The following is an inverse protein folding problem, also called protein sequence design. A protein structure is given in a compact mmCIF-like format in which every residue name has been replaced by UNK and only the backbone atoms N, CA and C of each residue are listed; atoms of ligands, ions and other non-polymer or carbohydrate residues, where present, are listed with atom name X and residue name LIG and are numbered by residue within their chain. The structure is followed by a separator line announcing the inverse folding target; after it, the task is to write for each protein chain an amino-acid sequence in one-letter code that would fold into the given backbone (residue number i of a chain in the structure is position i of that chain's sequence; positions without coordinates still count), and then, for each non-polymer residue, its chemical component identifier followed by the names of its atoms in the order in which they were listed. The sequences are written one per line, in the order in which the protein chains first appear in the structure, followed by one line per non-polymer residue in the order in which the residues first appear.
data_IF_328211609943
#
_entry.id   IF_328211609943
#
_cell.length_a   1.000
_cell.length_b   1.000
_cell.length_c   1.000
_cell.angle_alpha   90.00
_cell.angle_beta   90.00
_cell.angle_gamma   90.00
#
_symmetry.space_group_name_H-M   'P 1'
#
loop_
_entity.id
_entity.type
_entity.pdbx_description
1 polymer ?
#
# COMPACT_ATOMS: atom_id res chain seq x y z
N UNK A 1 7.09 12.47 -7.53
CA UNK A 1 7.05 11.91 -8.95
C UNK A 1 5.56 11.19 -8.88
N UNK A 2 4.60 11.19 -9.85
CA UNK A 2 3.39 10.85 -10.12
C UNK A 2 3.49 9.28 -10.57
N UNK A 3 2.53 8.23 -10.47
CA UNK A 3 2.92 6.82 -11.24
C UNK A 3 2.22 7.05 -12.20
N UNK A 4 3.13 6.32 -13.02
CA UNK A 4 2.94 6.69 -14.62
C UNK A 4 1.75 6.66 -15.66
N UNK A 5 0.51 5.57 -15.06
CA UNK A 5 -0.38 5.10 -15.56
C UNK A 5 -1.09 5.96 -15.37
N UNK A 6 -1.50 7.67 -14.58
CA UNK A 6 -2.12 8.61 -14.44
C UNK A 6 -1.50 9.67 -15.20
N UNK A 7 -0.24 9.42 -15.87
CA UNK A 7 0.37 10.68 -16.73
C UNK A 7 -0.51 10.79 -17.73
N UNK A 8 -0.87 12.71 -17.83
CA UNK A 8 -1.38 13.23 -19.56
C UNK A 8 -0.33 12.91 -20.66
N UNK A 9 -0.28 13.22 -21.48
CA UNK A 9 0.34 12.71 -22.98
C UNK A 9 1.35 14.19 -22.57
N UNK A 10 0.76 15.46 -22.79
CA UNK A 10 1.61 16.78 -22.44
C UNK A 10 2.69 16.38 -21.00
N UNK A 11 2.66 15.46 -20.48
CA UNK A 11 3.49 15.26 -19.30
C UNK A 11 4.51 14.68 -19.95
N UNK A 12 4.14 13.66 -20.72
CA UNK A 12 5.15 12.40 -21.10
C UNK A 12 5.76 12.95 -21.77
N UNK A 13 5.13 13.66 -22.55
CA UNK A 13 5.60 14.49 -23.76
C UNK A 13 7.26 15.49 -23.09
N UNK A 14 6.69 15.99 -21.90
CA UNK A 14 8.08 16.98 -21.37
C UNK A 14 8.53 15.93 -20.47
N UNK A 15 8.90 15.05 -20.31
CA UNK A 15 9.71 14.29 -19.93
C UNK A 15 10.90 14.04 -21.47
N UNK A 16 10.42 14.26 -22.42
CA UNK A 16 11.57 14.42 -23.80
C UNK A 16 12.07 15.19 -24.16
N UNK A 17 11.46 16.15 -24.05
CA UNK A 17 11.98 17.54 -24.10
C UNK A 17 11.45 18.71 -23.37
N UNK A 18 12.91 19.98 -23.31
CA UNK A 18 12.54 20.73 -22.41
C UNK A 18 11.43 21.75 -22.12
N UNK A 19 10.49 21.47 -21.11
CA UNK A 19 9.12 21.68 -21.11
C UNK A 19 8.47 22.79 -21.55
N UNK A 20 7.33 22.79 -22.07
CA UNK A 20 6.61 23.99 -22.02
C UNK A 20 5.82 23.63 -21.03
N UNK A 21 5.01 25.45 -20.73
CA UNK A 21 4.51 25.29 -19.57
C UNK A 21 3.45 24.48 -19.13
N UNK A 22 3.42 23.95 -17.90
CA UNK A 22 2.73 23.02 -16.43
C UNK A 22 1.11 23.53 -16.84
N UNK A 23 0.23 22.70 -17.86
CA UNK A 23 -0.98 23.43 -17.79
C UNK A 23 -1.77 22.72 -16.41
N UNK A 24 -2.76 23.25 -15.90
CA UNK A 24 -3.71 22.70 -14.65
C UNK A 24 -4.30 21.40 -15.09
N UNK A 25 -4.67 21.45 -16.46
CA UNK A 25 -5.49 20.60 -17.17
C UNK A 25 -5.19 18.92 -17.18
N UNK A 26 -3.64 18.64 -17.25
CA UNK A 26 -3.24 17.43 -16.76
C UNK A 26 -3.82 16.47 -15.80
N UNK A 27 -4.13 17.56 -14.96
CA UNK A 27 -4.63 16.80 -13.71
C UNK A 27 -6.53 16.65 -13.36
N UNK A 28 -6.86 17.03 -14.81
CA UNK A 28 -8.35 16.61 -15.46
C UNK A 28 -8.04 15.89 -16.27
N UNK A 29 -6.87 15.17 -17.08
CA UNK A 29 -6.58 13.72 -17.65
C UNK A 29 -6.26 12.74 -16.74
N UNK A 30 -5.42 12.94 -15.42
CA UNK A 30 -5.94 11.86 -14.20
C UNK A 30 -7.31 11.62 -13.50
N UNK A 31 -8.10 12.70 -13.50
CA UNK A 31 -9.29 12.28 -13.43
C UNK A 31 -10.27 11.70 -14.25
N UNK A 32 -9.77 11.83 -15.58
CA UNK A 32 -10.40 10.94 -16.37
C UNK A 32 -10.03 9.40 -16.60
N UNK A 33 -9.04 9.16 -15.95
CA UNK A 33 -8.37 8.17 -15.60
C UNK A 33 -8.71 7.41 -14.65
N UNK A 34 -8.81 8.08 -13.80
CA UNK A 34 -9.59 7.59 -12.22
C UNK A 34 -10.99 7.56 -12.55
N UNK A 35 -11.43 8.18 -13.21
CA UNK A 35 -13.02 7.83 -13.34
C UNK A 35 -12.98 6.50 -14.25
N UNK A 36 -12.51 5.90 -15.28
CA UNK A 36 -12.14 5.08 -16.05
C UNK A 36 -12.19 3.80 -15.26
N UNK A 37 -11.40 3.83 -14.23
CA UNK A 37 -10.89 2.94 -13.33
C UNK A 37 -11.98 2.50 -12.60
N UNK A 38 -12.84 3.65 -11.52
CA UNK A 38 -13.88 3.74 -11.08
C UNK A 38 -15.02 3.14 -11.84
N UNK A 39 -15.55 3.42 -12.58
CA UNK A 39 -16.48 2.18 -13.32
C UNK A 39 -15.84 0.94 -13.51
N UNK A 40 -14.84 0.99 -14.31
CA UNK A 40 -14.96 -0.19 -15.13
C UNK A 40 -13.82 -1.47 -14.18
N UNK A 41 -12.68 -1.14 -13.10
CA UNK A 41 -12.20 -1.73 -12.53
C UNK A 41 -10.55 -1.89 -13.44
N UNK A 42 -10.03 -1.15 -14.15
CA UNK A 42 -8.64 -1.70 -14.90
C UNK A 42 -8.87 -0.25 -15.45
N UNK A 43 -7.20 0.60 -16.33
CA UNK A 43 -7.05 1.56 -16.60
C UNK A 43 -6.90 1.27 -17.93
N UNK A 44 -7.63 2.52 -18.13
CA UNK A 44 -7.58 3.11 -20.01
C UNK A 44 -6.50 2.76 -21.17
N UNK A 45 -5.37 2.43 -20.22
CA UNK A 45 -4.17 3.07 -20.90
C UNK A 45 -3.36 1.71 -19.96
N UNK A 46 -2.58 0.64 -20.94
CA UNK A 46 -2.34 -0.47 -20.72
C UNK A 46 -0.92 -0.36 -21.66
N UNK A 47 0.39 -0.97 -20.81
CA UNK A 47 1.50 -1.01 -21.53
C UNK A 47 2.05 -2.98 -21.35
N UNK A 48 2.17 -3.68 -22.68
CA UNK A 48 2.62 -5.34 -22.32
C UNK A 48 3.19 -5.56 -23.34
N UNK A 49 4.64 -6.17 -23.01
CA UNK A 49 5.25 -6.59 -23.61
C UNK A 49 5.48 -7.72 -24.35
N UNK A 50 4.83 -8.98 -24.14
CA UNK A 50 3.84 -10.23 -24.23
C UNK A 50 5.08 -10.97 -23.35
N UNK A 51 5.43 -10.06 -22.68
CA UNK A 51 6.24 -11.58 -22.07
C UNK A 51 5.85 -11.35 -20.75
N UNK A 52 6.26 -12.55 -19.49
CA UNK A 52 6.00 -12.45 -18.27
C UNK A 52 6.96 -11.71 -17.37
N UNK A 53 7.58 -10.53 -17.58
CA UNK A 53 8.13 -9.13 -17.41
C UNK A 53 7.70 -9.20 -15.68
N UNK A 54 6.77 -9.52 -14.91
CA UNK A 54 6.57 -9.07 -14.00
C UNK A 54 5.75 -7.78 -13.43
N UNK A 55 5.64 -6.90 -14.42
CA UNK A 55 5.03 -5.60 -14.79
C UNK A 55 3.45 -5.73 -13.72
N UNK A 56 2.65 -6.82 -14.26
CA UNK A 56 1.73 -6.93 -13.41
C UNK A 56 1.69 -7.11 -11.94
N UNK A 57 2.84 -7.43 -11.73
CA UNK A 57 2.90 -7.84 -10.08
C UNK A 57 3.75 -6.36 -9.54
N UNK A 58 3.92 -5.61 -10.18
CA UNK A 58 4.47 -3.86 -9.36
C UNK A 58 5.89 -3.92 -10.30
N UNK A 59 6.74 -5.27 -11.05
CA UNK A 59 7.83 -5.19 -11.26
C UNK A 59 7.93 -4.00 -12.07
N UNK A 60 9.21 -3.49 -12.12
CA UNK A 60 9.50 -2.47 -13.45
C UNK A 60 10.37 -3.23 -14.67
N UNK A 61 9.63 -2.99 -15.71
CA UNK A 61 9.51 -3.24 -17.13
C UNK A 61 9.94 -2.03 -17.77
N UNK A 62 10.93 -1.61 -18.29
CA UNK A 62 11.09 -0.75 -19.12
C UNK A 62 9.85 -0.90 -20.84
N UNK A 63 10.28 -2.21 -20.92
CA UNK A 63 9.47 -2.31 -22.37
C UNK A 63 8.13 -1.85 -22.53
N UNK A 64 7.42 -2.45 -20.96
CA UNK A 64 6.33 -2.44 -20.62
C UNK A 64 5.59 -0.67 -20.21
N UNK A 65 6.64 0.17 -19.38
CA UNK A 65 6.67 1.67 -19.50
C UNK A 65 6.62 2.47 -20.98
N UNK A 66 7.55 1.87 -21.85
CA UNK A 66 7.58 2.81 -23.15
C UNK A 66 6.41 1.90 -23.83
N UNK A 67 5.93 1.60 -24.00
CA UNK A 67 4.25 1.01 -24.38
C UNK A 67 3.26 1.13 -23.75
N UNK A 68 3.30 1.54 -22.39
CA UNK A 68 1.89 2.58 -21.90
C UNK A 68 2.59 3.92 -21.70
N UNK A 69 3.60 4.65 -22.04
CA UNK A 69 3.65 5.69 -22.88
C UNK A 69 3.26 6.10 -24.10
N UNK A 70 3.47 5.11 -24.90
CA UNK A 70 3.25 4.94 -26.25
C UNK A 70 1.75 5.39 -26.49
N UNK A 71 1.03 4.46 -25.88
CA UNK A 71 -0.79 4.23 -25.14
C UNK A 71 -1.14 5.47 -24.80
N UNK A 72 -0.60 6.40 -23.86
CA UNK A 72 -0.70 7.32 -23.54
C UNK A 72 -0.54 8.84 -24.80
N UNK A 73 -0.01 8.71 -25.36
CA UNK A 73 0.50 9.31 -25.93
C UNK A 73 -0.18 9.03 -27.54
N UNK A 74 -0.65 8.23 -28.15
CA UNK A 74 -1.47 7.84 -28.82
C UNK A 74 -3.02 8.09 -28.65
N UNK A 75 -3.65 8.22 -27.39
CA UNK A 75 -5.11 8.46 -26.43
C UNK A 75 -5.70 8.00 -27.14
N UNK A 76 -5.12 6.57 -27.49
CA UNK A 76 -6.80 5.73 -27.87
C UNK A 76 -6.96 4.88 -26.42
N UNK A 77 -8.32 4.59 -26.36
CA UNK A 77 -8.77 4.05 -25.65
C UNK A 77 -10.66 3.01 -25.93
N UNK A 78 -10.42 2.23 -25.09
CA UNK A 78 -12.21 1.85 -25.85
C UNK A 78 -13.32 1.55 -24.33
N UNK A 79 -14.47 1.53 -24.85
CA UNK A 79 -15.37 1.51 -24.10
C UNK A 79 -15.99 -0.39 -24.10
N UNK A 80 -15.32 -1.58 -23.87
CA UNK A 80 -15.80 -2.82 -24.12
C UNK A 80 -17.10 -3.39 -23.65
N UNK A 81 -17.68 -3.56 -24.26
CA UNK A 81 -19.55 -3.39 -24.05
C UNK A 81 -19.78 -4.83 -23.14
N UNK A 82 -18.53 -5.63 -23.06
CA UNK A 82 -18.53 -6.46 -21.61
C UNK A 82 -18.98 -5.54 -20.21
N UNK A 83 -17.88 -4.73 -20.32
CA UNK A 83 -18.27 -3.81 -18.85
C UNK A 83 -19.03 -2.44 -18.73
N UNK A 84 -19.10 -1.65 -20.02
CA UNK A 84 -19.60 -0.75 -20.44
C UNK A 84 -20.88 -0.67 -20.96
N UNK A 85 -21.71 -1.80 -21.37
CA UNK A 85 -22.79 -1.90 -21.77
C UNK A 85 -24.13 -1.47 -20.82
N UNK A 86 -23.54 -1.04 -19.90
CA UNK A 86 -24.51 -0.82 -18.50
C UNK A 86 -24.13 0.62 -17.66
N UNK A 87 -23.36 1.05 -17.96
CA UNK A 87 -22.77 2.42 -17.32
C UNK A 87 -23.28 3.65 -18.50
N UNK A 88 -23.64 4.26 -18.00
CA UNK A 88 -24.59 5.79 -18.91
C UNK A 88 -23.97 6.14 -19.83
N UNK A 89 -24.26 6.74 -20.74
CA UNK A 89 -24.14 7.71 -21.77
C UNK A 89 -22.78 8.65 -21.10
N UNK A 90 -23.93 9.51 -20.41
CA UNK A 90 -23.45 10.94 -19.43
C UNK A 90 -21.51 10.31 -19.03
N UNK A 91 -21.76 9.20 -18.32
CA UNK A 91 -19.92 8.71 -17.84
C UNK A 91 -19.12 8.88 -19.43
N UNK A 92 -19.67 8.23 -19.73
CA UNK A 92 -18.81 7.83 -21.28
C UNK A 92 -18.05 9.37 -21.87
N UNK A 93 -19.40 9.82 -21.82
CA UNK A 93 -19.01 11.42 -22.66
C UNK A 93 -18.23 12.36 -21.46
N UNK A 94 -18.19 12.50 -20.50
CA UNK A 94 -17.53 12.82 -19.14
C UNK A 94 -16.12 12.50 -19.38
N UNK A 95 -15.83 10.80 -19.58
CA UNK A 95 -14.64 10.26 -19.73
C UNK A 95 -13.82 10.63 -21.10
N UNK A 96 -14.43 11.00 -21.94
CA UNK A 96 -13.75 11.55 -23.82
C UNK A 96 -13.96 12.43 -23.87
N UNK A 97 -14.23 13.42 -23.09
CA UNK A 97 -13.85 14.82 -22.75
C UNK A 97 -12.98 15.42 -21.47
N UNK A 98 -12.36 14.36 -20.93
CA UNK A 98 -11.59 14.12 -19.89
C UNK A 98 -10.34 13.45 -20.74
N UNK A 99 -10.19 13.16 -21.26
CA UNK A 99 -8.88 12.07 -21.77
C UNK A 99 -8.87 12.49 -22.90
N UNK A 100 -8.71 13.92 -23.56
CA UNK A 100 -8.46 14.12 -24.49
C UNK A 100 -7.18 14.86 -24.86
N UNK A 101 -6.22 14.38 -25.74
CA UNK A 101 -4.87 14.51 -25.92
C UNK A 101 -4.73 15.89 -26.20
N UNK A 102 -4.86 16.76 -26.73
CA UNK A 102 -4.91 18.30 -26.53
C UNK A 102 -5.67 19.05 -25.21
N UNK A 103 -4.76 19.37 -24.48
CA UNK A 103 -5.00 19.94 -23.19
C UNK A 103 -5.80 21.07 -23.17
N UNK A 104 -5.72 22.08 -24.38
CA UNK A 104 -6.56 23.26 -24.59
C UNK A 104 -8.29 23.12 -25.19
N UNK A 105 -8.54 21.87 -25.37
CA UNK A 105 -9.66 21.17 -26.07
C UNK A 105 -10.43 20.28 -24.56
N UNK A 106 -9.28 20.01 -23.69
CA UNK A 106 -9.43 19.08 -22.81
C UNK A 106 -11.00 19.80 -21.43
N UNK A 107 -11.67 19.32 -20.87
CA UNK A 107 -12.41 19.65 -19.59
C UNK A 107 -11.67 20.71 -18.76
N UNK A 108 -12.01 21.80 -18.40
CA UNK A 108 -11.31 22.80 -17.13
C UNK A 108 -12.58 22.16 -16.05
N UNK A 109 -11.61 22.27 -14.62
CA UNK A 109 -12.51 22.14 -13.73
C UNK A 109 -14.07 22.17 -13.81
N UNK A 110 -14.05 23.87 -13.70
CA UNK A 110 -15.32 24.59 -13.91
C UNK A 110 -16.13 23.94 -14.70
N UNK A 111 -15.87 23.66 -15.99
CA UNK A 111 -16.79 23.11 -16.73
C UNK A 111 -17.08 21.32 -16.60
N UNK A 112 -16.06 20.59 -15.61
CA UNK A 112 -16.73 19.26 -15.50
C UNK A 112 -17.76 19.39 -14.22
N UNK A 113 -17.57 20.22 -13.13
CA UNK A 113 -18.82 21.09 -12.36
C UNK A 113 -19.84 20.78 -13.32
N UNK A 114 -19.91 21.44 -13.96
CA UNK A 114 -21.21 21.64 -14.64
C UNK A 114 -21.76 20.81 -15.62
N UNK A 115 -20.84 19.71 -15.83
CA UNK A 115 -21.41 18.19 -16.55
C UNK A 115 -22.81 17.74 -15.82
N UNK A 116 -23.73 17.47 -17.04
CA UNK A 116 -24.64 16.83 -16.44
C UNK A 116 -24.56 15.85 -15.76
N UNK A 117 -23.48 14.46 -16.44
CA UNK A 117 -23.56 13.66 -15.35
C UNK A 117 -22.86 14.03 -14.23
N UNK A 118 -22.14 14.84 -13.70
CA UNK A 118 -22.45 15.17 -12.64
C UNK A 118 -22.87 16.35 -11.80
N UNK A 119 -24.18 16.71 -12.19
CA UNK A 119 -24.91 17.69 -11.77
C UNK A 119 -26.04 16.91 -11.07
N UNK A 120 -25.79 15.44 -11.32
CA UNK A 120 -26.94 14.27 -10.66
C UNK A 120 -28.03 13.61 -11.62
N UNK A 121 -27.29 13.63 -13.21
CA UNK A 121 -27.93 12.54 -14.10
C UNK A 121 -27.50 11.42 -14.12
N UNK A 122 -26.38 10.93 -12.93
CA UNK A 122 -25.76 9.86 -12.79
C UNK A 122 -27.17 8.68 -12.07
N UNK A 123 -26.97 7.34 -12.58
CA UNK A 123 -28.36 6.74 -12.71
C UNK A 123 -27.95 6.16 -11.15
N UNK A 124 -28.58 5.70 -10.18
CA UNK A 124 -28.82 5.10 -9.02
C UNK A 124 -27.99 3.70 -8.78
N UNK A 125 -27.34 3.31 -9.92
CA UNK A 125 -26.75 2.16 -9.79
C UNK A 125 -25.54 2.10 -8.95
N UNK A 126 -25.94 0.66 -8.32
CA UNK A 126 -24.32 0.31 -7.43
C UNK A 126 -23.53 0.08 -8.70
N UNK A 127 -22.43 0.22 -8.25
CA UNK A 127 -20.67 0.37 -9.02
C UNK A 127 -20.85 -0.76 -8.74
N UNK A 128 -19.95 -1.66 -9.63
CA UNK A 128 -19.58 -2.88 -9.24
C UNK A 128 -18.17 -3.06 -9.25
N UNK A 129 -17.38 -2.13 -9.41
CA UNK A 129 -16.28 -1.40 -9.24
C UNK A 129 -15.62 -2.30 -7.40
N UNK A 130 -16.00 -2.24 -6.48
CA UNK A 130 -15.74 -2.33 -4.96
C UNK A 130 -15.80 -3.77 -5.59
N UNK A 131 -16.72 -4.87 -5.75
CA UNK A 131 -16.61 -6.25 -6.24
C UNK A 131 -15.23 -6.57 -7.14
N UNK A 132 -14.86 -5.63 -7.75
CA UNK A 132 -13.90 -6.13 -9.43
C UNK A 132 -12.34 -5.86 -8.27
N UNK A 133 -12.26 -4.96 -7.65
CA UNK A 133 -10.96 -4.32 -6.99
C UNK A 133 -11.11 -5.01 -6.07
N UNK A 134 -11.84 -5.87 -5.20
CA UNK A 134 -12.03 -6.84 -4.07
C UNK A 134 -10.85 -8.40 -4.70
N UNK A 135 -11.01 -8.25 -5.93
CA UNK A 135 -10.34 -9.56 -6.11
C UNK A 135 -9.26 -9.57 -6.47
N UNK A 136 -8.07 -8.31 -6.10
CA UNK A 136 -6.56 -8.51 -6.30
C UNK A 136 -6.48 -7.93 -4.37
N UNK A 137 -7.21 -8.06 -3.54
CA UNK A 137 -7.02 -7.90 -2.15
C UNK A 137 -5.64 -8.86 -1.61
N UNK A 138 -4.45 -8.44 -1.86
CA UNK A 138 -3.08 -8.65 -0.88
C UNK A 138 -3.52 -8.89 0.75
N UNK A 139 -4.47 -8.03 0.61
CA UNK A 139 -5.17 -8.11 2.37
C UNK A 139 -5.79 -9.40 3.00
N UNK A 140 -6.41 -10.24 1.87
CA UNK A 140 -6.54 -11.56 2.62
C UNK A 140 -5.32 -12.85 2.88
N UNK A 141 -4.41 -12.23 1.62
CA UNK A 141 -3.64 -13.39 1.77
C UNK A 141 -2.62 -12.80 3.26
N UNK A 142 -2.33 -11.61 3.29
CA UNK A 142 -1.50 -11.08 4.32
C UNK A 142 -2.47 -11.33 5.44
N UNK A 143 -3.53 -11.21 5.99
CA UNK A 143 -4.44 -12.00 7.34
C UNK A 143 -4.60 -13.21 7.20
N UNK A 144 -4.14 -14.08 6.01
CA UNK A 144 -4.03 -15.24 6.07
C UNK A 144 -2.57 -15.94 6.79
N UNK A 145 -1.82 -15.13 5.87
CA UNK A 145 -0.10 -14.84 6.25
C UNK A 145 0.04 -14.60 7.95
N UNK A 146 -0.26 -13.90 8.52
CA UNK A 146 -0.26 -13.15 9.47
C UNK A 146 -0.69 -14.12 10.55
N UNK A 147 -2.28 -14.61 10.55
CA UNK A 147 -2.95 -15.89 11.04
C UNK A 147 -1.72 -17.16 11.30
N UNK A 148 -1.30 -17.49 10.46
CA UNK A 148 -0.01 -18.55 10.37
C UNK A 148 0.82 -18.57 10.84
N UNK A 149 1.65 -17.06 10.84
CA UNK A 149 2.74 -16.87 11.56
C UNK A 149 2.21 -16.70 13.29
N UNK A 150 1.24 -15.93 13.78
CA UNK A 150 0.97 -15.87 14.87
C UNK A 150 0.69 -17.16 15.33
N UNK A 151 0.18 -18.45 15.02
CA UNK A 151 0.02 -19.88 15.20
C UNK A 151 1.17 -20.51 15.36
N UNK A 152 2.32 -20.08 14.23
CA UNK A 152 3.68 -20.66 14.55
C UNK A 152 4.34 -19.93 15.60
N UNK A 153 4.29 -18.67 15.99
CA UNK A 153 5.07 -18.12 17.25
C UNK A 153 4.56 -18.42 18.41
N UNK A 154 3.04 -19.03 18.43
CA UNK A 154 2.39 -19.71 19.35
C UNK A 154 3.04 -21.08 19.97
N UNK A 155 3.25 -21.86 19.05
CA UNK A 155 3.96 -23.18 19.20
C UNK A 155 5.06 -23.17 19.65
N UNK A 156 5.60 -21.73 19.03
CA UNK A 156 7.35 -21.91 19.24
C UNK A 156 7.38 -21.33 20.87
N UNK A 157 6.52 -20.55 20.75
CA UNK A 157 6.59 -20.37 22.55
C UNK A 157 5.84 -21.15 23.54
N UNK A 158 5.57 -21.76 22.88
CA UNK A 158 4.93 -23.19 23.81
C UNK A 158 6.14 -24.24 23.97
N UNK A 159 6.93 -25.00 22.71
CA UNK A 159 8.10 -25.43 23.20
C UNK A 159 9.46 -24.83 23.97
N UNK A 160 9.58 -23.59 23.54
CA UNK A 160 10.02 -22.90 24.70
C UNK A 160 9.75 -22.84 25.78
N UNK A 161 8.30 -22.66 26.42
CA UNK A 161 7.64 -23.26 28.07
C UNK A 161 7.71 -24.62 28.47
N UNK A 162 7.87 -25.44 27.22
CA UNK A 162 8.30 -26.83 27.35
C UNK A 162 9.37 -27.54 28.28
N UNK A 163 10.51 -26.70 27.26
CA UNK A 163 11.82 -26.91 27.40
C UNK A 163 12.41 -26.11 28.35
N UNK A 164 11.57 -25.23 28.91
CA UNK A 164 11.95 -24.66 30.21
C UNK A 164 11.83 -24.98 31.40
N UNK A 165 10.01 -25.79 31.63
CA UNK A 165 9.54 -26.61 32.48
C UNK A 165 10.22 -28.02 32.57
N UNK A 166 10.81 -28.27 31.44
CA UNK A 166 11.74 -29.64 31.74
C UNK A 166 12.77 -30.09 32.01
N UNK A 167 13.90 -28.61 31.67
CA UNK A 167 15.06 -28.47 32.59
C UNK A 167 14.72 -28.03 33.39
N UNK A 168 13.77 -27.30 34.56
CA UNK A 168 13.52 -26.92 35.28
C UNK A 168 12.96 -27.95 36.64
N UNK A 169 12.53 -29.04 35.78
CA UNK A 169 12.11 -30.21 36.18
C UNK A 169 13.07 -31.21 36.83
N UNK A 170 13.92 -31.63 35.72
CA UNK A 170 14.96 -32.46 35.71
C UNK A 170 16.30 -31.86 36.66
N UNK A 171 16.24 -29.86 37.32
CA UNK A 171 17.27 -29.80 38.27
C UNK A 171 16.64 -29.66 39.04
N UNK A 172 15.60 -30.36 39.80
CA UNK A 172 15.33 -29.93 41.00
C UNK A 172 15.01 -31.35 42.20
N UNK A 173 15.70 -30.78 43.32
CA UNK A 173 16.00 -32.20 44.34
C UNK A 173 14.94 -32.79 45.05
N UNK A 174 14.60 -33.54 45.23
CA UNK A 174 13.55 -34.30 45.84
C UNK A 174 13.49 -34.19 47.05
N UNK A 175 12.91 -32.94 47.76
CA UNK A 175 12.32 -32.75 48.84
C UNK A 175 10.92 -33.31 49.88
N UNK A 176 11.01 -34.31 50.04
CA UNK A 176 10.02 -34.44 51.04
C UNK A 176 9.61 -33.92 52.70
N UNK A 177 8.37 -32.95 52.09
CA UNK A 177 8.07 -32.36 53.45
C UNK A 177 6.39 -32.62 53.89
N UNK A 178 5.93 -32.91 55.17
CA UNK A 178 4.84 -32.94 55.44
C UNK A 178 3.90 -31.38 55.16
N UNK A 179 2.62 -31.86 54.98
CA UNK A 179 1.42 -30.49 54.58
C UNK A 179 0.67 -29.98 55.82
N UNK A 180 0.69 -28.73 55.31
CA UNK A 180 -0.16 -28.10 56.30
C UNK A 180 -0.43 -26.74 55.00
N UNK A 181 -2.14 -27.17 55.16
CA UNK A 181 -2.32 -25.85 53.43
C UNK A 181 -2.71 -24.35 54.39
N UNK A 182 -1.64 -23.35 53.46
CA UNK A 182 -1.52 -22.29 53.87
C UNK A 182 -1.95 -21.86 52.60
N UNK A 183 -2.27 -20.94 51.61
CA UNK A 183 -2.86 -20.76 50.66
C UNK A 183 -1.42 -19.12 50.28
N UNK A 184 -0.46 -19.88 50.01
CA UNK A 184 0.52 -19.22 49.85
C UNK A 184 0.97 -18.40 48.49
N UNK A 185 0.26 -16.64 48.59
CA UNK A 185 0.94 -16.72 47.26
C UNK A 185 2.57 -15.74 47.31
N UNK A 186 2.88 -16.18 45.63
CA UNK A 186 4.25 -16.08 45.48
C UNK A 186 4.25 -14.47 45.72
N UNK A 187 5.91 -13.89 46.15
CA UNK A 187 5.97 -12.56 45.98
C UNK A 187 6.01 -11.54 44.60
N UNK A 188 5.56 -10.73 44.76
CA UNK A 188 5.57 -9.81 43.78
C UNK A 188 6.54 -9.95 42.98
N UNK A 189 8.06 -10.45 43.59
CA UNK A 189 9.05 -10.28 42.53
C UNK A 189 9.35 -11.65 41.53
N UNK A 190 8.51 -12.93 41.63
CA UNK A 190 8.23 -14.03 41.30
C UNK A 190 7.13 -14.17 40.31
N UNK A 191 6.46 -13.12 40.24
CA UNK A 191 5.07 -13.06 39.22
C UNK A 191 5.68 -13.13 37.87
N UNK A 192 5.17 -13.75 36.96
CA UNK A 192 5.65 -13.76 35.73
C UNK A 192 4.94 -12.74 34.83
N UNK A 193 3.71 -11.84 35.72
CA UNK A 193 3.09 -10.97 34.59
C UNK A 193 4.02 -9.70 35.09
N UNK A 194 5.02 -9.55 36.63
CA UNK A 194 5.94 -8.49 36.96
C UNK A 194 6.79 -8.51 36.23
N UNK A 195 7.55 -9.49 35.81
CA UNK A 195 8.92 -9.57 35.15
C UNK A 195 8.35 -9.64 33.96
N UNK A 196 7.73 -9.93 33.18
CA UNK A 196 6.95 -9.10 31.71
C UNK A 196 7.06 -7.19 31.96
N UNK A 197 6.14 -6.83 32.85
CA UNK A 197 6.14 -5.48 33.12
C UNK A 197 7.84 -4.88 32.80
N UNK A 198 8.43 -5.66 33.62
CA UNK A 198 9.95 -4.93 33.55
C UNK A 198 11.02 -5.01 32.26
N UNK A 199 10.81 -6.30 31.56
CA UNK A 199 11.50 -6.66 30.60
C UNK A 199 11.20 -5.60 29.40
N UNK A 200 9.79 -5.14 29.51
CA UNK A 200 9.02 -4.06 28.82
C UNK A 200 9.21 -2.66 28.57
N UNK A 201 9.90 -2.09 30.49
CA UNK A 201 10.13 -1.35 30.60
C UNK A 201 11.57 -0.68 30.11
N UNK A 202 12.44 -1.73 30.25
CA UNK A 202 14.23 -1.94 30.05
C UNK A 202 14.21 -1.87 28.08
N UNK A 203 13.18 -2.69 27.69
CA UNK A 203 13.43 -2.17 26.13
C UNK A 203 12.89 -0.64 25.77
N UNK A 204 12.10 0.11 26.48
CA UNK A 204 11.81 1.20 26.09
C UNK A 204 12.74 2.26 26.24
N UNK A 205 13.58 1.96 27.55
CA UNK A 205 14.54 2.67 27.78
C UNK A 205 16.09 3.00 27.11
N UNK A 206 16.45 1.71 26.88
CA UNK A 206 17.54 1.73 25.41
C UNK A 206 17.12 2.02 24.13
N UNK A 207 16.01 2.87 23.90
CA UNK A 207 15.59 3.30 22.58
C UNK A 207 15.35 5.50 22.60
N UNK A 208 15.71 5.34 23.88
CA UNK A 208 15.76 6.79 24.45
C UNK A 208 17.04 7.53 24.80
N UNK A 209 18.03 6.72 24.76
CA UNK A 209 19.28 6.86 24.96
C UNK A 209 20.01 7.63 23.71
N UNK A 210 20.26 7.78 22.62
CA UNK A 210 20.29 7.74 21.30
C UNK A 210 20.61 9.46 20.66
N UNK A 211 20.83 10.32 21.64
CA UNK A 211 20.61 11.50 21.31
C UNK A 211 22.14 12.19 21.27
N UNK A 212 23.37 12.54 20.39
CA UNK A 212 24.08 13.32 20.38
C UNK A 212 25.65 13.63 21.14
N UNK A 213 26.76 13.37 20.82
CA UNK A 213 27.76 14.45 21.25
C UNK A 213 28.88 13.52 19.81
N UNK A 214 29.15 14.57 18.90
CA UNK A 214 30.43 14.17 18.42
C UNK A 214 32.44 14.40 18.86
N UNK A 215 33.14 13.89 18.55
CA UNK A 215 34.17 14.18 19.28
C UNK A 215 35.43 15.05 18.59
N UNK A 216 35.73 16.15 19.51
CA UNK A 216 36.87 17.07 19.38
C UNK A 216 37.87 16.27 19.26
N UNK A 217 38.51 16.61 18.23
CA UNK A 217 40.13 16.89 17.86
C UNK A 217 41.35 17.81 18.15
N UNK A 218 42.08 17.81 19.22
CA UNK A 218 42.83 18.89 19.70
C UNK A 218 44.09 18.24 18.71
N UNK A 219 44.66 18.62 17.65
CA UNK A 219 45.83 18.07 17.41
C UNK A 219 47.00 19.67 17.35
N UNK A 220 48.03 19.18 18.37
CA UNK A 220 48.66 20.44 18.45
C UNK A 220 49.80 20.77 17.39
N UNK A 221 50.24 21.84 17.00
CA UNK A 221 51.81 22.30 15.82
C UNK A 221 52.25 22.41 16.73
N UNK A 222 54.06 22.12 16.46
CA UNK A 222 54.87 23.21 17.18
C UNK A 222 55.95 22.54 16.87
N UNK A 223 56.50 24.09 15.82
CA UNK A 223 57.79 24.15 15.68
C UNK A 223 58.27 23.90 14.29
#
# INVERSE_FOLDING_TARGET
CGSAEYMAPEVVEAFNEEASIYDKRCDLWSLGVILYIMLSGYPPFVGHCGSDCGWDRGEACHTCQNMLFESIQEGKYEFPDKDWAHISFGAKDLISKLLVRDAKKRLSAAQVLEHPWVRGCAPDNTLPTPIILQRNSSAKELTCFAAEAIAVNRQLTRRDEDEEEEAEEEARPIIIKATSRAMQLSPPSESKLAKRRQKSSLAKAVAAGQHLVAPLVLVADQA
#
